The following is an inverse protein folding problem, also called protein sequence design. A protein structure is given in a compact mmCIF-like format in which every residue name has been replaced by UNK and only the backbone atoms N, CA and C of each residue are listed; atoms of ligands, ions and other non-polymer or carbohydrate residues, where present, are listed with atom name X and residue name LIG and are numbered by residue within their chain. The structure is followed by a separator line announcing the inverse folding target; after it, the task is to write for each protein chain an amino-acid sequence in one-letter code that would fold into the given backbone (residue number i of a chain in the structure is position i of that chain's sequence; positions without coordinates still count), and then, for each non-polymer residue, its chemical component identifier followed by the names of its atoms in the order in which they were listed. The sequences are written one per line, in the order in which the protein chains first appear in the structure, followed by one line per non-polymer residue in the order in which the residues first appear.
data_IF_090852577155
#
_entry.id   IF_090852577155
#
_cell.length_a   1.000
_cell.length_b   1.000
_cell.length_c   1.000
_cell.angle_alpha   90.00
_cell.angle_beta   90.00
_cell.angle_gamma   90.00
#
_symmetry.space_group_name_H-M   'P 1'
#
loop_
_entity.id
_entity.type
_entity.pdbx_description
1 polymer ?
#
# COMPACT_ATOMS: atom_id res chain seq x y z
N UNK A 1 16.65 66.51 -59.80
CA UNK A 1 15.41 66.56 -59.26
C UNK A 1 14.73 65.35 -59.75
N UNK A 2 14.13 64.54 -58.54
CA UNK A 2 14.11 64.27 -57.22
C UNK A 2 14.18 63.01 -56.72
N UNK A 3 15.45 62.08 -56.45
CA UNK A 3 15.47 62.10 -55.08
C UNK A 3 14.71 62.16 -54.31
N UNK A 4 14.17 60.87 -53.21
CA UNK A 4 13.16 60.62 -51.97
C UNK A 4 11.88 59.60 -52.10
N UNK A 5 12.44 58.64 -52.96
CA UNK A 5 11.70 57.24 -52.52
C UNK A 5 12.89 55.83 -51.50
N UNK A 6 14.39 56.02 -51.89
CA UNK A 6 14.87 55.23 -51.15
C UNK A 6 15.27 55.43 -49.70
N UNK A 7 15.08 56.20 -49.30
CA UNK A 7 15.48 56.63 -47.99
C UNK A 7 14.91 55.92 -46.97
N UNK A 8 13.30 55.51 -47.38
CA UNK A 8 12.24 55.20 -46.30
C UNK A 8 11.99 53.81 -46.15
N UNK A 9 12.80 52.99 -46.94
CA UNK A 9 12.94 51.07 -47.32
C UNK A 9 13.74 50.99 -46.16
N UNK A 10 15.10 51.69 -46.28
CA UNK A 10 16.24 51.23 -45.08
C UNK A 10 16.06 51.50 -43.79
N UNK A 11 15.03 52.14 -43.62
CA UNK A 11 14.59 51.83 -41.63
C UNK A 11 13.29 51.11 -41.08
N UNK A 12 12.79 50.60 -42.16
CA UNK A 12 11.31 49.85 -41.61
C UNK A 12 12.20 47.89 -41.48
N UNK A 13 13.44 48.56 -41.66
CA UNK A 13 14.19 46.40 -41.44
C UNK A 13 15.20 46.61 -40.13
N UNK A 14 15.47 47.54 -39.60
CA UNK A 14 16.06 47.91 -38.76
C UNK A 14 15.43 47.54 -37.24
N UNK A 15 14.14 48.18 -37.10
CA UNK A 15 13.35 47.71 -36.19
C UNK A 15 11.97 47.04 -36.38
N UNK A 16 12.39 45.31 -35.68
CA UNK A 16 11.29 44.66 -35.52
C UNK A 16 12.47 42.94 -35.60
N UNK A 17 13.55 43.08 -34.43
CA UNK A 17 14.24 41.31 -34.52
C UNK A 17 13.12 41.68 -32.56
N UNK A 18 12.31 41.13 -32.92
CA UNK A 18 11.27 40.71 -31.62
C UNK A 18 11.74 39.57 -30.91
N UNK A 19 12.95 40.50 -30.34
CA UNK A 19 13.84 39.24 -29.38
C UNK A 19 13.14 38.65 -27.90
N UNK A 20 11.75 38.42 -28.45
CA UNK A 20 10.66 37.54 -27.10
C UNK A 20 11.18 36.01 -26.91
N UNK A 21 11.80 35.53 -27.96
CA UNK A 21 12.32 34.11 -27.52
C UNK A 21 13.37 34.23 -26.90
N UNK A 22 14.41 35.00 -26.97
CA UNK A 22 15.60 34.48 -26.59
C UNK A 22 15.58 35.38 -24.46
N UNK A 23 14.98 36.54 -24.08
CA UNK A 23 14.71 36.98 -22.96
C UNK A 23 14.02 36.16 -22.03
N UNK A 24 12.64 35.65 -22.60
CA UNK A 24 12.00 34.71 -22.09
C UNK A 24 12.23 33.44 -21.36
N UNK A 25 13.20 33.31 -22.35
CA UNK A 25 13.84 31.66 -21.35
C UNK A 25 14.75 31.98 -20.24
N UNK A 26 15.61 33.20 -20.33
CA UNK A 26 16.57 33.15 -19.01
C UNK A 26 16.04 34.29 -18.08
N UNK A 27 14.59 34.60 -18.26
CA UNK A 27 13.50 35.18 -17.30
C UNK A 27 12.73 33.63 -16.32
N UNK A 28 12.60 33.15 -17.25
CA UNK A 28 12.60 31.87 -17.00
C UNK A 28 13.51 30.95 -16.10
N UNK A 29 14.48 30.73 -16.68
CA UNK A 29 15.36 29.72 -16.16
C UNK A 29 16.38 30.96 -14.34
N UNK A 30 16.08 32.10 -14.82
CA UNK A 30 16.49 32.85 -13.16
C UNK A 30 15.33 32.55 -12.16
N UNK A 31 14.09 32.84 -12.64
CA UNK A 31 13.43 32.78 -11.55
C UNK A 31 13.26 31.21 -11.12
N UNK A 32 13.65 30.37 -11.73
CA UNK A 32 13.59 29.20 -11.56
C UNK A 32 14.29 28.59 -10.49
N UNK A 33 15.75 29.04 -10.79
CA UNK A 33 16.34 29.16 -10.00
C UNK A 33 16.67 29.57 -8.67
N UNK A 34 16.19 30.97 -8.48
CA UNK A 34 15.69 31.58 -7.31
C UNK A 34 14.94 30.95 -6.62
N UNK A 35 13.73 30.50 -7.06
CA UNK A 35 12.80 29.83 -6.39
C UNK A 35 13.27 28.08 -5.94
N UNK A 36 13.92 27.58 -6.78
CA UNK A 36 15.12 26.57 -6.12
C UNK A 36 15.86 26.37 -5.02
N UNK A 37 16.48 27.50 -5.06
CA UNK A 37 17.27 28.32 -3.91
C UNK A 37 16.71 28.52 -2.66
N UNK A 38 16.05 29.74 -2.95
CA UNK A 38 15.04 29.97 -2.08
C UNK A 38 14.37 28.73 -0.62
N UNK A 39 13.72 28.02 -1.85
CA UNK A 39 12.84 26.45 -0.99
C UNK A 39 14.08 25.54 -0.32
N UNK A 40 15.45 25.53 -1.09
CA UNK A 40 15.78 24.49 -0.57
C UNK A 40 16.47 24.93 0.97
N UNK A 41 16.58 26.53 0.67
CA UNK A 41 16.55 27.36 1.88
C UNK A 41 15.94 27.51 3.20
N UNK A 42 14.93 26.76 2.79
CA UNK A 42 13.32 26.92 3.31
C UNK A 42 12.31 28.65 3.83
N UNK A 43 13.25 29.60 2.60
CA UNK A 43 12.86 30.65 2.95
C UNK A 43 11.63 30.47 1.84
N UNK A 44 10.24 30.06 2.44
CA UNK A 44 8.99 30.28 1.51
C UNK A 44 8.60 31.09 1.18
N UNK A 45 8.58 32.51 1.94
CA UNK A 45 8.06 33.49 1.88
C UNK A 45 8.79 34.29 0.56
N UNK A 46 10.04 34.57 0.83
CA UNK A 46 10.63 34.85 -0.20
C UNK A 46 10.39 34.27 -1.55
N UNK A 47 10.45 33.04 -1.64
CA UNK A 47 10.14 32.06 -2.70
C UNK A 47 8.73 32.11 -3.62
N UNK A 48 7.62 32.79 -3.14
CA UNK A 48 6.86 32.73 -3.84
C UNK A 48 6.64 34.02 -5.15
N UNK A 49 7.46 35.00 -4.76
CA UNK A 49 7.28 36.01 -6.22
C UNK A 49 7.66 35.18 -7.09
N UNK A 50 9.07 34.95 -6.74
CA UNK A 50 9.80 33.83 -8.24
C UNK A 50 9.35 32.72 -8.42
N UNK A 51 8.09 32.40 -7.75
CA UNK A 51 6.76 31.25 -8.18
C UNK A 51 6.33 31.49 -8.99
N UNK A 52 5.40 32.75 -8.73
CA UNK A 52 4.17 33.32 -9.41
C UNK A 52 4.86 34.29 -10.46
N UNK A 53 6.10 34.70 -11.09
CA UNK A 53 6.26 34.65 -12.32
C UNK A 53 6.43 33.50 -12.81
N UNK A 54 7.24 32.34 -12.56
CA UNK A 54 7.87 31.27 -13.13
C UNK A 54 6.60 30.24 -13.55
N UNK A 55 5.62 30.37 -13.05
CA UNK A 55 3.84 29.52 -13.10
C UNK A 55 3.11 30.48 -13.68
N UNK A 56 3.22 31.92 -14.40
CA UNK A 56 2.63 32.68 -15.24
C UNK A 56 3.33 32.53 -16.45
N UNK A 57 4.62 32.98 -16.43
CA UNK A 57 5.23 32.75 -17.50
C UNK A 57 6.08 31.27 -18.18
N UNK A 58 6.40 30.43 -17.41
CA UNK A 58 7.07 29.67 -17.98
C UNK A 58 6.04 28.11 -17.26
N UNK A 59 4.74 28.46 -17.49
CA UNK A 59 4.32 26.99 -17.02
C UNK A 59 4.83 25.59 -17.35
N UNK A 60 5.24 25.73 -18.61
CA UNK A 60 5.95 24.23 -19.55
C UNK A 60 7.42 24.31 -19.67
N UNK A 61 8.04 25.14 -18.61
CA UNK A 61 9.54 24.69 -18.86
C UNK A 61 10.05 23.61 -18.32
N UNK A 62 10.27 23.49 -16.84
CA UNK A 62 10.32 22.47 -16.05
C UNK A 62 9.55 21.98 -14.62
N UNK A 63 9.38 21.26 -15.13
CA UNK A 63 8.22 20.45 -14.50
C UNK A 63 8.47 20.12 -12.71
N UNK A 64 10.16 19.54 -12.82
CA UNK A 64 10.62 18.90 -11.31
C UNK A 64 10.75 20.54 -11.11
N UNK A 65 11.43 21.59 -11.36
CA UNK A 65 12.01 22.97 -10.50
C UNK A 65 10.21 23.63 -10.80
N UNK A 66 9.31 23.24 -10.97
CA UNK A 66 8.28 24.31 -10.98
C UNK A 66 7.11 24.03 -9.37
N UNK A 67 6.57 22.83 -10.38
CA UNK A 67 5.74 22.38 -9.90
C UNK A 67 6.56 21.96 -8.36
N UNK A 68 7.31 20.96 -8.21
CA UNK A 68 7.92 19.87 -6.91
C UNK A 68 8.24 21.22 -6.29
N UNK A 69 9.03 22.18 -6.32
CA UNK A 69 9.74 23.28 -5.69
C UNK A 69 8.41 24.26 -4.96
N UNK A 70 7.47 24.59 -5.80
CA UNK A 70 6.05 25.31 -5.49
C UNK A 70 5.30 24.24 -4.58
N UNK A 71 5.38 23.19 -4.75
CA UNK A 71 4.57 22.48 -3.86
C UNK A 71 5.40 22.12 -2.34
N UNK A 72 6.75 22.03 -2.33
CA UNK A 72 7.51 22.16 -1.32
C UNK A 72 7.25 23.42 -0.58
N UNK A 73 6.88 24.77 -1.08
CA UNK A 73 7.06 25.62 -1.05
C UNK A 73 5.59 26.29 0.14
N UNK A 74 4.50 25.91 -0.78
CA UNK A 74 3.22 25.85 -0.45
C UNK A 74 3.00 24.85 0.94
N UNK A 75 3.33 23.60 0.53
CA UNK A 75 3.52 22.65 1.92
C UNK A 75 3.96 23.12 3.35
N UNK A 76 5.27 23.93 2.81
CA UNK A 76 5.65 24.79 4.18
C UNK A 76 4.98 25.86 4.41
N UNK A 77 4.73 26.73 3.72
CA UNK A 77 3.61 28.04 4.03
C UNK A 77 2.66 27.31 4.72
N UNK A 78 1.64 26.31 4.39
CA UNK A 78 0.65 25.73 5.05
C UNK A 78 0.75 25.31 6.61
N UNK A 79 2.14 24.49 6.75
CA UNK A 79 2.80 24.19 7.94
C UNK A 79 2.84 25.73 9.05
N UNK A 80 3.50 26.50 7.90
CA UNK A 80 4.19 27.56 9.22
C UNK A 80 2.97 28.91 9.33
N UNK A 81 1.44 28.13 8.80
CA UNK A 81 0.12 29.44 8.90
C UNK A 81 -0.43 29.50 10.41
N UNK A 82 -0.22 30.78 11.09
CA UNK A 82 -0.58 30.63 12.18
C UNK A 82 -2.33 31.43 12.01
N UNK A 83 -2.95 31.78 11.05
CA UNK A 83 -4.11 31.90 10.47
C UNK A 83 -5.25 31.03 9.72
N UNK A 84 -6.30 31.11 9.88
CA UNK A 84 -6.86 30.42 9.04
C UNK A 84 -7.26 30.47 8.07
N UNK A 85 -7.38 31.77 7.53
CA UNK A 85 -7.35 32.92 6.68
C UNK A 85 -6.35 32.46 5.56
N UNK A 86 -4.74 32.64 6.06
CA UNK A 86 -3.86 32.37 5.22
C UNK A 86 -3.85 30.57 5.32
N UNK A 87 -3.91 29.62 5.68
CA UNK A 87 -4.10 28.05 5.61
C UNK A 87 -4.75 27.57 4.47
N UNK A 88 -6.19 28.57 4.83
CA UNK A 88 -6.95 28.99 3.21
C UNK A 88 -6.56 29.07 1.91
N UNK A 89 -5.85 29.83 2.21
CA UNK A 89 -4.60 30.81 1.06
C UNK A 89 -4.06 29.68 0.74
N UNK A 90 -3.34 29.21 1.39
CA UNK A 90 -2.36 28.38 0.73
C UNK A 90 -2.86 26.88 0.42
N UNK A 91 -3.73 26.38 0.92
CA UNK A 91 -4.43 25.17 0.77
C UNK A 91 -4.87 25.38 -1.11
N UNK A 92 -5.56 26.60 -1.19
CA UNK A 92 -6.68 26.90 -2.57
C UNK A 92 -5.28 27.21 -3.59
N UNK A 93 -3.67 27.81 -3.21
CA UNK A 93 -2.96 27.93 -4.09
C UNK A 93 -1.88 26.42 -4.90
N UNK A 94 -1.90 25.52 -3.40
CA UNK A 94 -1.81 24.31 -3.35
C UNK A 94 -2.39 23.05 -4.64
N UNK A 95 -3.53 23.75 -4.45
CA UNK A 95 -4.92 22.87 -5.25
C UNK A 95 -4.75 23.28 -6.92
N UNK A 96 -4.48 24.82 -6.91
CA UNK A 96 -4.40 25.17 -8.35
C UNK A 96 -2.78 25.02 -8.99
N UNK A 97 -1.85 24.47 -8.15
CA UNK A 97 -0.77 24.33 -8.89
C UNK A 97 -0.79 22.82 -9.60
N UNK A 98 -1.40 22.06 -8.51
CA UNK A 98 -1.74 20.33 -8.84
C UNK A 98 -2.60 20.64 -10.66
N UNK A 99 -3.47 21.44 -10.45
CA UNK A 99 -4.26 22.08 -11.49
C UNK A 99 -3.81 22.00 -12.53
N UNK A 100 -2.95 23.43 -12.71
CA UNK A 100 -1.91 23.46 -13.13
C UNK A 100 -1.09 22.69 -14.52
N UNK A 101 -0.33 21.82 -13.36
CA UNK A 101 0.64 21.20 -13.19
C UNK A 101 0.06 19.86 -14.23
N UNK A 102 -1.27 19.79 -13.87
CA UNK A 102 -2.37 18.46 -14.50
C UNK A 102 -2.28 18.84 -16.33
N UNK A 103 -2.83 20.68 -16.24
CA UNK A 103 -3.01 21.08 -17.72
C UNK A 103 -1.61 21.28 -18.35
N UNK A 104 -0.47 21.50 -17.59
CA UNK A 104 0.30 21.18 -18.65
C UNK A 104 1.72 20.47 -19.06
N UNK A 105 1.69 19.41 -18.00
CA UNK A 105 2.05 18.40 -17.99
C UNK A 105 1.20 16.93 -18.24
N UNK A 106 -0.24 16.84 -18.84
CA UNK A 106 -0.98 16.10 -18.31
C UNK A 106 -0.80 14.39 -18.60
N UNK A 107 0.75 14.16 -19.44
CA UNK A 107 0.99 12.45 -19.29
C UNK A 107 2.02 12.17 -18.35
N UNK A 108 2.77 13.06 -17.61
CA UNK A 108 3.48 13.14 -16.50
C UNK A 108 2.45 13.31 -15.01
N UNK A 109 1.54 13.71 -15.11
CA UNK A 109 0.48 14.25 -14.11
C UNK A 109 -0.73 13.40 -14.02
N UNK A 110 -0.88 12.34 -13.93
CA UNK A 110 -1.93 11.46 -13.99
C UNK A 110 -2.73 11.62 -12.89
N UNK A 111 -4.78 11.93 -13.57
CA UNK A 111 -5.75 12.82 -12.36
C UNK A 111 -5.74 11.81 -10.92
N UNK A 112 -5.43 10.56 -11.67
CA UNK A 112 -5.56 9.92 -10.52
C UNK A 112 -4.83 9.87 -8.84
N UNK A 113 -3.37 10.32 -9.68
CA UNK A 113 -2.21 11.05 -8.67
C UNK A 113 -3.21 11.75 -7.93
N UNK A 114 -3.27 12.74 -8.77
CA UNK A 114 -3.10 14.43 -8.50
C UNK A 114 -4.43 14.79 -7.57
N UNK A 115 -5.41 14.57 -8.39
CA UNK A 115 -6.71 14.86 -7.92
C UNK A 115 -6.67 14.12 -6.28
N UNK A 116 -5.92 12.50 -6.24
CA UNK A 116 -6.10 12.31 -5.13
C UNK A 116 -5.50 13.03 -3.62
N UNK A 117 -4.44 13.82 -4.42
CA UNK A 117 -3.40 14.18 -3.56
C UNK A 117 -4.61 15.56 -3.13
N UNK A 118 -5.03 16.52 -4.13
CA UNK A 118 -5.89 17.42 -3.97
C UNK A 118 -7.19 16.94 -3.19
N UNK A 119 -7.85 15.77 -3.24
CA UNK A 119 -8.92 15.79 -2.37
C UNK A 119 -8.05 14.95 -1.13
N UNK A 120 -6.95 14.70 -0.47
CA UNK A 120 -6.58 14.41 0.25
C UNK A 120 -6.04 15.52 1.57
N UNK A 121 -5.35 16.70 0.90
CA UNK A 121 -5.65 17.94 1.23
C UNK A 121 -6.93 18.06 1.91
N UNK A 122 -7.82 18.69 0.76
CA UNK A 122 -9.09 19.18 1.42
C UNK A 122 -9.69 18.14 2.34
N UNK A 123 -9.78 17.29 2.62
CA UNK A 123 -9.86 15.70 3.77
C UNK A 123 -9.22 16.23 5.34
N UNK A 124 -7.99 16.53 4.93
CA UNK A 124 -7.15 17.27 6.02
C UNK A 124 -7.55 17.79 6.73
N UNK A 125 -8.30 19.16 6.01
CA UNK A 125 -8.51 20.43 6.04
C UNK A 125 -9.81 20.83 6.12
N UNK A 126 -10.62 19.82 6.06
CA UNK A 126 -12.07 19.88 5.85
C UNK A 126 -12.92 20.50 6.55
N UNK A 127 -12.83 20.88 8.00
CA UNK A 127 -13.48 21.10 8.82
C UNK A 127 -13.08 23.16 8.49
N UNK A 128 -11.90 23.49 8.36
CA UNK A 128 -11.60 24.87 7.92
C UNK A 128 -12.49 24.93 6.59
N UNK A 129 -12.84 24.56 5.73
CA UNK A 129 -13.00 24.47 4.36
C UNK A 129 -14.59 24.02 4.46
N UNK A 130 -15.26 23.86 5.72
CA UNK A 130 -16.65 23.34 5.70
C UNK A 130 -17.12 22.32 4.73
N UNK A 131 -16.04 21.52 4.59
CA UNK A 131 -16.39 20.69 3.43
C UNK A 131 -17.38 19.29 4.40
N UNK A 132 -18.13 18.68 3.56
CA UNK A 132 -18.87 17.31 4.28
C UNK A 132 -18.35 16.08 3.79
N UNK A 133 -18.49 14.97 4.36
CA UNK A 133 -18.14 13.88 3.79
C UNK A 133 -18.84 13.10 2.73
N UNK A 134 -19.92 13.39 1.81
CA UNK A 134 -20.38 13.53 0.67
C UNK A 134 -19.81 13.99 -0.46
N UNK A 135 -19.27 15.37 -0.15
CA UNK A 135 -18.28 16.18 -1.34
C UNK A 135 -17.20 15.25 -0.92
N UNK A 136 -16.58 15.03 0.00
CA UNK A 136 -14.90 14.34 0.35
C UNK A 136 -14.90 12.85 -0.80
N UNK A 137 -15.87 12.26 -0.50
CA UNK A 137 -16.44 10.89 -1.01
C UNK A 137 -16.56 11.48 -2.76
N UNK A 138 -17.56 12.57 -3.43
CA UNK A 138 -17.88 12.41 -4.64
C UNK A 138 -16.20 12.53 -5.24
N UNK A 139 -15.60 13.27 -4.72
CA UNK A 139 -14.02 13.41 -4.79
C UNK A 139 -13.56 12.27 -5.49
N UNK A 140 -13.44 11.67 -4.84
CA UNK A 140 -12.86 10.13 -4.66
C UNK A 140 -13.43 9.17 -5.52
N UNK A 141 -14.46 9.74 -5.66
CA UNK A 141 -15.43 8.60 -6.72
C UNK A 141 -15.59 9.24 -8.04
N UNK A 142 -15.05 10.17 -8.20
CA UNK A 142 -14.50 10.78 -9.89
C UNK A 142 -13.00 10.17 -9.88
N UNK A 143 -12.83 10.49 -8.96
CA UNK A 143 -10.95 9.57 -9.59
C UNK A 143 -11.23 8.13 -9.42
N UNK A 144 -12.10 7.45 -8.66
CA UNK A 144 -12.02 6.13 -8.92
C UNK A 144 -12.41 5.90 -10.41
N UNK A 145 -13.91 6.72 -10.98
CA UNK A 145 -14.07 5.96 -11.81
C UNK A 145 -13.33 6.87 -13.16
N UNK A 146 -12.71 8.23 -13.14
CA UNK A 146 -11.85 8.53 -14.79
C UNK A 146 -10.43 7.62 -14.59
N UNK A 147 -9.99 7.64 -13.50
CA UNK A 147 -8.46 7.00 -13.38
C UNK A 147 -8.12 6.05 -12.08
N UNK A 148 -8.59 4.67 -12.16
CA UNK A 148 -8.94 3.22 -11.21
C UNK A 148 -7.05 3.51 -11.28
N UNK A 149 -6.26 3.64 -12.65
CA UNK A 149 -4.95 2.60 -12.62
C UNK A 149 -3.95 3.85 -11.92
N UNK A 150 -4.16 4.60 -11.85
CA UNK A 150 -3.23 5.66 -11.07
C UNK A 150 -3.61 6.26 -9.83
N UNK A 151 -5.17 5.96 -9.15
CA UNK A 151 -5.53 6.06 -7.84
C UNK A 151 -4.85 5.03 -6.89
N UNK A 152 -3.64 5.23 -6.53
CA UNK A 152 -3.09 4.16 -5.64
C UNK A 152 -2.54 4.66 -4.28
N UNK A 153 -2.92 6.08 -3.99
CA UNK A 153 -2.69 6.45 -2.54
C UNK A 153 -3.24 5.40 -1.68
N UNK A 154 -2.79 5.07 -0.37
CA UNK A 154 -3.26 4.22 0.67
C UNK A 154 -3.99 4.84 1.32
N UNK A 155 -3.88 5.87 1.87
CA UNK A 155 -4.77 6.98 2.42
C UNK A 155 -6.17 7.77 1.84
N UNK A 156 -5.58 8.26 0.32
CA UNK A 156 -6.90 8.13 -0.55
C UNK A 156 -8.28 7.15 -0.63
N UNK A 157 -7.19 5.63 -0.36
CA UNK A 157 -8.23 4.45 -0.40
C UNK A 157 -9.23 4.05 0.92
N UNK A 158 -8.36 4.23 1.76
CA UNK A 158 -8.69 4.26 3.03
C UNK A 158 -9.87 5.37 3.28
N UNK A 159 -10.10 6.99 3.03
CA UNK A 159 -10.42 7.93 3.07
C UNK A 159 -11.97 7.60 2.32
N UNK A 160 -11.60 7.28 1.34
CA UNK A 160 -12.80 7.01 -0.08
C UNK A 160 -13.53 6.02 0.54
N UNK A 161 -13.30 5.13 1.27
CA UNK A 161 -14.23 4.13 1.75
C UNK A 161 -14.92 4.31 3.27
N UNK A 162 -13.80 5.17 3.97
CA UNK A 162 -14.49 6.03 5.50
C UNK A 162 -15.64 6.52 4.93
N UNK A 163 -15.39 7.92 4.04
CA UNK A 163 -16.58 8.52 3.90
C UNK A 163 -18.01 7.79 3.33
N UNK A 164 -17.59 6.30 2.67
CA UNK A 164 -18.87 6.09 2.29
C UNK A 164 -18.96 4.71 3.64
N UNK A 165 -18.48 4.76 4.75
CA UNK A 165 -19.21 3.96 5.89
C UNK A 165 -20.01 5.48 6.93
N UNK A 166 -19.05 6.44 7.03
CA UNK A 166 -19.83 7.85 7.72
C UNK A 166 -21.38 7.90 6.99
N UNK A 167 -21.49 8.05 5.27
CA UNK A 167 -23.05 8.18 4.83
C UNK A 167 -23.96 6.94 5.26
N UNK A 168 -23.27 5.64 5.33
CA UNK A 168 -23.99 4.67 5.89
C UNK A 168 -24.22 4.82 6.83
N UNK A 169 -23.77 5.35 8.20
CA UNK A 169 -24.32 5.52 9.24
C UNK A 169 -25.10 6.73 9.34
N UNK A 170 -25.00 7.44 8.46
CA UNK A 170 -26.27 8.95 8.64
C UNK A 170 -27.47 8.37 7.97
N UNK A 171 -27.45 6.61 7.27
CA UNK A 171 -28.87 5.99 6.90
C UNK A 171 -29.24 6.79 5.19
N UNK A 172 -27.99 7.31 4.64
CA UNK A 172 -27.90 7.84 3.21
C UNK A 172 -27.41 6.25 2.21
N UNK A 173 -27.10 5.95 2.71
CA UNK A 173 -26.04 4.25 2.02
C UNK A 173 -27.13 2.84 2.50
N UNK A 174 -27.25 1.95 1.70
CA UNK A 174 -28.14 0.72 1.71
C UNK A 174 -26.44 0.15 2.47
N UNK A 175 -27.17 -1.09 3.07
CA UNK A 175 -25.86 -2.06 3.38
C UNK A 175 -25.33 -2.44 1.81
N UNK A 176 -26.12 -2.74 0.72
CA UNK A 176 -25.49 -3.03 -0.61
C UNK A 176 -24.36 -2.27 -1.11
N UNK A 177 -24.56 -0.80 -0.78
CA UNK A 177 -23.77 -0.13 -1.54
C UNK A 177 -22.43 -0.10 -0.57
N UNK A 178 -22.30 -0.13 0.92
CA UNK A 178 -21.68 -0.20 1.28
C UNK A 178 -20.17 -1.41 1.68
N UNK A 179 -21.07 -2.74 0.97
CA UNK A 179 -20.38 -3.76 1.02
C UNK A 179 -19.78 -3.77 -0.15
N UNK A 180 -20.26 -2.83 -2.05
CA UNK A 180 -19.87 -3.03 -3.08
C UNK A 180 -18.87 -1.78 -2.72
N UNK A 181 -18.68 -0.54 -2.16
CA UNK A 181 -17.39 -0.02 -2.09
C UNK A 181 -16.41 -0.60 -0.95
N UNK A 182 -16.50 -1.57 -0.27
CA UNK A 182 -15.56 -2.04 0.38
C UNK A 182 -14.80 -2.86 -0.78
N UNK A 183 -15.53 -3.82 -1.53
CA UNK A 183 -15.07 -4.57 -2.48
C UNK A 183 -14.55 -4.07 -3.27
N UNK A 184 -14.95 -3.32 -3.96
CA UNK A 184 -13.92 -1.87 -4.84
C UNK A 184 -12.83 -1.44 -4.25
N UNK A 185 -12.68 -0.90 -2.85
CA UNK A 185 -11.47 -0.35 -2.27
C UNK A 185 -10.53 -1.83 -2.33
N UNK A 186 -10.76 -2.97 -1.77
CA UNK A 186 -9.78 -3.73 -1.69
C UNK A 186 -9.69 -4.70 -2.52
N UNK A 187 -10.26 -4.89 -3.67
CA UNK A 187 -10.02 -5.26 -4.85
C UNK A 187 -8.61 -4.24 -5.60
N UNK A 188 -8.75 -2.71 -5.57
CA UNK A 188 -7.43 -2.02 -5.56
C UNK A 188 -6.91 -2.01 -5.02
N UNK A 189 -6.89 -2.58 -3.71
CA UNK A 189 -5.24 -2.69 -2.56
C UNK A 189 -4.47 -3.82 -3.30
N UNK A 190 -5.60 -4.84 -3.41
CA UNK A 190 -5.29 -6.03 -3.45
C UNK A 190 -4.42 -6.17 -4.83
N UNK A 191 -4.14 -5.34 -6.31
CA UNK A 191 -4.24 -5.07 -7.23
C UNK A 191 -2.42 -4.32 -7.38
N UNK A 192 -2.67 -2.81 -5.98
CA UNK A 192 -1.54 -2.00 -5.64
C UNK A 192 -0.54 -2.91 -4.90
N UNK A 193 -1.05 -3.50 -3.61
CA UNK A 193 -0.59 -4.81 -3.47
C UNK A 193 0.71 -5.56 -3.97
N UNK A 194 -0.19 -6.70 -5.22
CA UNK A 194 0.58 -7.59 -5.96
C UNK A 194 1.60 -6.65 -6.90
N UNK A 195 1.39 -5.29 -7.22
CA UNK A 195 2.42 -4.48 -7.78
C UNK A 195 3.70 -4.19 -7.24
N UNK A 196 3.18 -3.90 -6.28
CA UNK A 196 4.53 -3.28 -5.23
C UNK A 196 5.41 -4.52 -4.84
N UNK A 197 4.16 -6.10 -4.13
CA UNK A 197 5.13 -6.67 -3.85
C UNK A 197 5.79 -7.35 -5.13
N UNK A 198 5.45 -7.58 -6.37
CA UNK A 198 6.90 -7.99 -7.69
C UNK A 198 8.02 -7.39 -7.38
N UNK A 199 7.36 -5.70 -7.70
CA UNK A 199 8.95 -5.05 -8.02
C UNK A 199 9.90 -5.21 -6.63
N UNK A 200 9.05 -5.16 -5.09
CA UNK A 200 9.85 -5.36 -4.20
C UNK A 200 11.05 -6.64 -4.28
N UNK A 201 10.04 -7.86 -4.52
CA UNK A 201 11.15 -9.25 -4.92
C UNK A 201 12.27 -8.65 -5.83
N UNK A 202 11.82 -8.15 -7.19
CA UNK A 202 13.18 -7.43 -7.99
C UNK A 202 14.24 -7.40 -7.18
N UNK A 203 14.33 -6.37 -6.17
CA UNK A 203 15.15 -5.64 -5.60
C UNK A 203 15.63 -6.47 -4.49
N UNK A 204 15.14 -7.66 -3.98
CA UNK A 204 15.13 -8.19 -2.90
C UNK A 204 15.85 -9.43 -3.43
N UNK A 205 15.95 -10.55 -5.04
CA UNK A 205 16.81 -11.07 -5.69
C UNK A 205 17.99 -10.37 -5.66
N UNK A 206 18.30 -9.43 -5.53
CA UNK A 206 19.64 -9.25 -6.11
C UNK A 206 21.00 -8.81 -4.65
N UNK A 207 19.88 -8.95 -3.61
CA UNK A 207 20.85 -9.52 -2.78
C UNK A 207 21.99 -8.28 -2.25
N UNK A 208 23.96 -8.90 -2.02
CA UNK A 208 24.24 -8.58 -1.69
C UNK A 208 25.17 -7.74 -2.97
N UNK A 209 24.46 -7.85 -4.40
CA UNK A 209 24.68 -7.13 -5.57
C UNK A 209 23.61 -5.43 -5.45
N UNK A 210 22.95 -4.99 -4.57
CA UNK A 210 22.08 -3.87 -4.74
C UNK A 210 22.96 -2.90 -4.72
N UNK A 211 23.08 -1.58 -5.36
CA UNK A 211 22.79 -0.52 -5.43
C UNK A 211 22.53 0.24 -4.55
N UNK A 212 22.84 1.67 -4.55
CA UNK A 212 22.49 2.71 -3.39
C UNK A 212 21.28 3.21 -4.08
N UNK A 213 20.90 3.18 -5.24
CA UNK A 213 19.68 3.77 -6.17
C UNK A 213 18.37 2.52 -5.66
N UNK A 214 19.06 1.29 -5.78
CA UNK A 214 18.28 0.44 -5.71
C UNK A 214 17.87 -0.22 -4.29
N UNK A 215 18.38 0.01 -3.46
CA UNK A 215 18.57 0.18 -1.71
C UNK A 215 17.06 1.80 -1.44
N UNK A 216 16.92 2.27 -2.20
CA UNK A 216 15.96 3.44 -2.02
C UNK A 216 14.74 3.09 -2.60
N UNK A 217 14.84 2.17 -3.58
CA UNK A 217 13.43 1.67 -3.99
C UNK A 217 13.12 0.26 -3.42
N UNK A 218 13.81 -0.39 -2.99
CA UNK A 218 13.52 -1.32 -2.07
C UNK A 218 12.49 -1.19 -1.00
N UNK A 219 13.48 0.16 -0.24
CA UNK A 219 12.90 1.03 1.16
C UNK A 219 11.45 1.73 0.54
N UNK A 220 11.49 1.95 -0.47
CA UNK A 220 10.13 2.47 -1.09
C UNK A 220 9.19 1.82 -0.92
N UNK A 221 8.95 0.44 -2.01
CA UNK A 221 7.99 -0.61 -2.19
C UNK A 221 7.87 -1.23 -0.85
N UNK A 222 8.92 -1.43 -0.28
CA UNK A 222 8.83 -1.79 1.57
C UNK A 222 7.99 -0.57 2.60
N UNK A 223 7.70 0.43 2.18
CA UNK A 223 6.78 1.24 2.97
C UNK A 223 5.67 1.27 2.46
N UNK A 224 5.21 1.35 1.39
CA UNK A 224 4.19 1.23 0.32
C UNK A 224 3.44 0.12 0.99
N UNK A 225 4.81 -1.51 1.09
CA UNK A 225 3.40 -1.96 1.39
C UNK A 225 3.22 -1.89 2.67
N UNK A 226 3.65 -1.92 3.80
CA UNK A 226 3.42 -1.53 4.88
C UNK A 226 2.09 -0.29 5.33
N UNK A 227 2.35 0.46 4.26
CA UNK A 227 1.03 1.15 4.65
C UNK A 227 -0.39 0.88 3.56
N UNK A 228 -0.10 -0.01 2.79
CA UNK A 228 -1.80 -1.15 2.71
C UNK A 228 -1.92 -1.91 3.72
N UNK A 229 -0.77 -2.53 4.30
CA UNK A 229 -1.17 -3.98 4.99
C UNK A 229 -2.17 -3.06 6.92
N UNK A 230 -1.58 -1.62 6.99
CA UNK A 230 -2.06 -0.62 7.61
C UNK A 230 -3.81 -0.47 7.69
N UNK A 231 -4.10 -0.08 6.03
CA UNK A 231 -4.89 0.65 5.69
C UNK A 231 -5.75 -1.08 5.77
N UNK A 232 -5.70 -1.75 5.13
CA UNK A 232 -6.39 -3.28 5.45
C UNK A 232 -6.95 -3.26 6.05
N UNK A 233 -5.95 -3.77 7.65
CA UNK A 233 -6.74 -3.16 9.03
C UNK A 233 -7.86 -2.12 9.56
N UNK A 234 -7.30 -1.24 9.17
CA UNK A 234 -7.90 0.07 9.19
C UNK A 234 -9.86 -0.21 8.79
N UNK A 235 -9.51 -0.78 7.35
CA UNK A 235 -10.60 -1.21 6.57
C UNK A 235 -11.79 -2.23 7.59
N UNK A 236 -11.18 -2.87 7.81
CA UNK A 236 -11.75 -3.89 8.90
C UNK A 236 -12.12 -3.47 10.08
N UNK A 237 -11.40 -2.37 10.50
CA UNK A 237 -12.07 -1.97 11.80
C UNK A 237 -13.28 -0.51 11.67
N UNK A 238 -12.91 -0.37 10.67
CA UNK A 238 -14.28 0.82 9.94
C UNK A 238 -14.97 0.18 9.84
N UNK A 239 -15.18 -0.87 9.06
CA UNK A 239 -16.35 -1.75 8.62
C UNK A 239 -17.12 -2.30 9.97
N UNK A 240 -16.26 -2.74 10.63
CA UNK A 240 -16.62 -3.20 12.17
C UNK A 240 -17.68 -4.11 12.54
N UNK A 241 -18.53 -3.83 13.03
CA UNK A 241 -20.34 -5.13 12.99
C UNK A 241 -20.89 -4.52 11.69
N UNK A 242 -20.71 -3.74 11.07
CA UNK A 242 -21.66 -3.33 9.93
C UNK A 242 -21.54 -4.84 8.93
N UNK A 243 -20.23 -5.32 8.33
CA UNK A 243 -20.04 -6.40 8.19
C UNK A 243 -20.32 -7.83 8.55
N UNK A 244 -21.44 -8.18 9.10
CA UNK A 244 -21.34 -9.60 9.32
C UNK A 244 -22.78 -10.30 8.84
N UNK A 245 -22.32 -12.13 9.29
CA UNK A 245 -22.98 -12.45 8.56
C UNK A 245 -24.50 -12.45 8.62
N UNK A 246 -25.02 -11.53 9.61
CA UNK A 246 -26.52 -11.79 9.68
C UNK A 246 -26.98 -10.29 8.96
N UNK A 247 -26.09 -10.00 8.55
CA UNK A 247 -26.26 -8.97 7.81
C UNK A 247 -25.99 -8.97 6.08
N UNK A 248 -25.12 -9.49 5.78
CA UNK A 248 -24.97 -10.55 4.33
C UNK A 248 -25.88 -11.60 4.04
N UNK A 249 -26.03 -13.00 4.88
CA UNK A 249 -26.36 -13.85 4.34
C UNK A 249 -27.95 -13.19 3.81
N UNK A 250 -29.04 -12.50 4.35
CA UNK A 250 -30.31 -11.88 4.31
C UNK A 250 -30.25 -11.25 2.65
N UNK A 251 -28.94 -10.41 2.35
CA UNK A 251 -28.70 -9.55 1.09
C UNK A 251 -28.85 -11.19 -0.16
N UNK A 252 -27.84 -11.79 0.37
CA UNK A 252 -26.74 -12.71 -1.24
C UNK A 252 -28.20 -13.75 -1.02
N UNK A 253 -28.76 -14.12 -0.34
CA UNK A 253 -29.83 -15.35 -0.22
C UNK A 253 -31.28 -13.87 -1.05
N UNK A 254 -31.68 -13.00 -0.78
CA UNK A 254 -32.20 -11.86 -1.95
C UNK A 254 -32.39 -12.06 -3.32
N UNK A 255 -31.12 -11.80 -3.64
CA UNK A 255 -29.87 -11.30 -4.75
C UNK A 255 -29.58 -12.14 -5.46
N UNK A 256 -30.03 -13.79 -5.15
CA UNK A 256 -28.63 -15.01 -5.45
C UNK A 256 -29.78 -15.23 -6.80
N UNK A 257 -30.82 -15.67 -6.69
CA UNK A 257 -31.80 -16.16 -8.24
C UNK A 257 -31.35 -15.33 -9.37
N UNK A 258 -31.40 -13.75 -9.53
CA UNK A 258 -31.03 -12.89 -10.40
C UNK A 258 -29.54 -13.11 -10.91
N UNK A 259 -28.27 -13.33 -9.73
CA UNK A 259 -27.33 -13.27 -9.73
C UNK A 259 -26.49 -14.35 -10.19
N UNK A 260 -26.68 -15.32 -9.89
CA UNK A 260 -26.27 -17.19 -9.82
C UNK A 260 -25.46 -17.59 -11.32
N UNK A 261 -25.77 -16.46 -12.01
CA UNK A 261 -25.03 -17.14 -13.73
C UNK A 261 -24.08 -15.52 -13.93
N UNK A 262 -23.97 -14.77 -13.05
CA UNK A 262 -23.01 -14.36 -12.63
C UNK A 262 -21.56 -14.29 -12.14
N UNK A 263 -20.23 -14.75 -13.02
CA UNK A 263 -19.27 -15.36 -12.62
C UNK A 263 -18.41 -14.48 -11.31
N UNK A 264 -18.62 -12.82 -11.61
CA UNK A 264 -17.51 -11.65 -10.61
C UNK A 264 -18.96 -11.78 -9.88
N UNK A 265 -19.99 -11.43 -9.60
CA UNK A 265 -20.99 -11.59 -8.29
C UNK A 265 -20.80 -13.20 -7.76
N UNK A 266 -20.65 -13.85 -7.79
CA UNK A 266 -20.26 -15.22 -7.24
C UNK A 266 -19.09 -15.14 -6.59
N UNK A 267 -18.24 -14.87 -7.50
CA UNK A 267 -16.77 -14.44 -6.85
C UNK A 267 -16.36 -13.71 -5.78
N UNK A 268 -17.02 -12.24 -5.95
CA UNK A 268 -17.26 -11.14 -4.96
C UNK A 268 -18.28 -11.77 -3.63
N UNK A 269 -19.22 -12.02 -3.61
CA UNK A 269 -20.22 -13.16 -2.45
C UNK A 269 -18.89 -14.60 -1.84
N UNK A 270 -18.42 -15.06 -2.37
CA UNK A 270 -17.99 -16.29 -1.66
C UNK A 270 -16.43 -15.83 -1.60
N UNK A 271 -15.66 -14.45 -1.71
CA UNK A 271 -14.97 -13.69 -1.23
C UNK A 271 -15.26 -13.16 0.12
N UNK A 272 -16.29 -12.47 0.24
CA UNK A 272 -17.22 -11.66 1.55
C UNK A 272 -17.63 -12.28 2.14
N UNK A 273 -18.54 -13.44 2.09
CA UNK A 273 -18.92 -14.30 2.90
C UNK A 273 -17.94 -15.18 4.07
N UNK A 274 -16.92 -15.41 3.18
CA UNK A 274 -15.61 -15.76 3.73
C UNK A 274 -14.77 -15.31 4.64
N UNK A 275 -14.51 -14.28 4.29
CA UNK A 275 -13.77 -13.26 4.75
C UNK A 275 -14.58 -12.39 6.31
N UNK A 276 -16.13 -12.66 6.41
CA UNK A 276 -17.00 -12.14 7.54
C UNK A 276 -17.15 -13.50 7.93
N UNK A 277 -16.77 -14.56 7.65
CA UNK A 277 -16.35 -16.32 8.67
C UNK A 277 -17.67 -16.36 8.76
N UNK A 278 -19.20 -16.47 7.21
CA UNK A 278 -20.30 -16.79 7.20
C UNK A 278 -19.62 -18.20 6.55
N UNK A 279 -18.30 -18.98 6.74
CA UNK A 279 -18.32 -20.52 6.06
C UNK A 279 -19.30 -21.88 6.59
N UNK A 280 -20.06 -21.62 7.49
CA UNK A 280 -20.55 -22.34 7.69
C UNK A 280 -22.29 -21.84 7.57
N UNK A 281 -22.48 -20.98 6.74
CA UNK A 281 -24.00 -20.79 6.72
C UNK A 281 -24.21 -21.44 5.27
N UNK A 282 -25.26 -22.35 4.82
CA UNK A 282 -25.98 -23.11 3.42
C UNK A 282 -25.90 -22.06 2.94
N UNK A 283 -25.55 -20.76 2.81
CA UNK A 283 -25.75 -19.88 1.89
C UNK A 283 -24.08 -19.68 0.87
N UNK A 284 -22.98 -19.93 1.93
CA UNK A 284 -21.86 -19.97 1.49
C UNK A 284 -21.31 -20.96 0.38
N UNK A 285 -21.81 -22.06 1.19
CA UNK A 285 -21.65 -23.26 0.78
C UNK A 285 -22.58 -23.35 -0.97
N UNK A 286 -23.67 -22.74 -1.07
CA UNK A 286 -24.67 -22.47 -2.34
C UNK A 286 -23.96 -21.78 -3.27
N UNK A 287 -23.17 -20.68 -3.12
CA UNK A 287 -22.30 -20.15 -3.72
C UNK A 287 -21.55 -20.41 -4.56
N UNK A 288 -20.66 -20.99 -3.43
CA UNK A 288 -19.56 -21.86 -3.93
C UNK A 288 -19.31 -22.88 -4.56
N UNK A 289 -20.55 -23.57 -4.37
CA UNK A 289 -21.08 -24.76 -5.51
C UNK A 289 -21.60 -23.95 -6.74
N UNK A 290 -22.39 -23.45 -6.41
CA UNK A 290 -23.06 -22.30 -8.35
C UNK A 290 -21.38 -22.06 -8.84
N UNK A 291 -21.08 -21.14 -8.43
CA UNK A 291 -19.82 -21.00 -8.93
C UNK A 291 -19.01 -21.57 -9.51
N UNK A 292 -18.29 -22.63 -8.82
CA UNK A 292 -17.51 -24.16 -9.17
C UNK A 292 -18.10 -24.68 -10.22
N UNK A 293 -19.61 -24.44 -10.68
CA UNK A 293 -20.56 -25.63 -11.80
C UNK A 293 -20.23 -24.25 -13.03
N UNK A 294 -19.96 -23.23 -12.72
CA UNK A 294 -19.70 -22.29 -13.98
C UNK A 294 -18.28 -22.20 -14.14
N UNK A 295 -17.52 -22.02 -13.23
CA UNK A 295 -16.33 -21.42 -13.64
C UNK A 295 -15.55 -22.40 -12.36
N UNK A 296 -14.72 -23.50 -12.63
CA UNK A 296 -13.82 -23.71 -11.60
C UNK A 296 -12.32 -22.94 -11.72
N UNK A 297 -12.09 -22.98 -10.60
CA UNK A 297 -10.79 -21.78 -10.86
C UNK A 297 -10.09 -22.29 -9.18
N UNK A 298 -9.03 -21.69 -9.39
CA UNK A 298 -8.26 -21.84 -7.83
C UNK A 298 -8.69 -21.65 -6.81
N UNK A 299 -9.37 -20.50 -6.45
CA UNK A 299 -10.40 -19.89 -5.63
C UNK A 299 -11.27 -20.84 -5.20
N UNK A 300 -12.29 -21.29 -5.84
CA UNK A 300 -13.32 -21.92 -5.69
C UNK A 300 -13.02 -23.17 -5.51
N UNK A 301 -11.81 -23.79 -5.87
CA UNK A 301 -10.86 -25.10 -5.51
C UNK A 301 -10.77 -24.82 -4.23
N UNK A 302 -10.32 -24.18 -3.43
CA UNK A 302 -9.71 -23.45 -2.09
C UNK A 302 -11.38 -23.87 -1.37
N UNK A 303 -11.98 -22.84 -1.68
CA UNK A 303 -13.02 -23.02 -0.65
C UNK A 303 -13.57 -24.43 -0.53
N UNK A 304 -14.06 -24.65 -1.75
CA UNK A 304 -14.32 -26.63 -1.70
C UNK A 304 -13.49 -27.51 -0.89
N UNK A 305 -11.64 -27.15 -0.35
CA UNK A 305 -11.04 -27.87 0.06
C UNK A 305 -11.51 -27.53 1.67
N UNK A 306 -11.59 -26.05 2.10
CA UNK A 306 -12.07 -25.85 3.55
C UNK A 306 -13.09 -26.61 4.02
N UNK A 307 -14.43 -26.55 2.70
CA UNK A 307 -15.20 -27.01 3.29
C UNK A 307 -15.35 -28.74 3.30
N UNK A 308 -14.64 -29.29 2.19
CA UNK A 308 -15.00 -31.11 2.62
C UNK A 308 -13.70 -31.35 3.12
N UNK A 309 -12.46 -30.97 2.80
CA UNK A 309 -11.30 -31.67 3.41
C UNK A 309 -10.62 -32.64 2.10
N UNK A 310 -11.30 -32.83 1.34
CA UNK A 310 -11.11 -33.39 0.01
C UNK A 310 -9.81 -33.06 -0.80
N UNK A 311 -8.70 -34.39 -0.56
CA UNK A 311 -6.85 -34.20 -1.56
C UNK A 311 -7.72 -33.72 -2.81
N UNK A 312 -8.59 -33.93 -3.50
CA UNK A 312 -8.55 -34.01 -4.91
C UNK A 312 -8.85 -32.44 -5.11
N UNK A 313 -9.53 -31.70 -4.28
CA UNK A 313 -9.84 -29.72 -4.44
C UNK A 313 -8.30 -29.52 -4.05
N UNK A 314 -7.60 -29.92 -3.00
CA UNK A 314 -6.29 -29.37 -2.70
C UNK A 314 -5.14 -29.19 -3.72
N UNK A 315 -5.09 -30.73 -4.54
CA UNK A 315 -4.66 -30.51 -5.80
C UNK A 315 -4.87 -30.25 -7.18
N UNK A 316 -6.08 -29.77 -7.36
CA UNK A 316 -7.21 -28.96 -8.06
C UNK A 316 -6.41 -27.23 -7.95
N UNK A 317 -6.15 -26.78 -6.67
CA UNK A 317 -5.63 -25.48 -6.34
C UNK A 317 -4.40 -25.29 -6.99
N UNK A 318 -3.72 -25.99 -6.44
CA UNK A 318 -1.76 -26.07 -7.19
C UNK A 318 -1.93 -26.29 -8.62
N UNK A 319 -2.60 -27.02 -9.14
CA UNK A 319 -2.52 -27.11 -10.71
C UNK A 319 -3.34 -25.91 -11.57
N UNK A 320 -4.17 -25.27 -11.31
CA UNK A 320 -4.94 -24.07 -11.67
C UNK A 320 -4.45 -22.95 -11.55
N UNK A 321 -3.94 -22.95 -9.78
CA UNK A 321 -3.09 -21.30 -9.68
C UNK A 321 -1.88 -21.05 -10.63
N UNK A 322 -1.18 -20.32 -11.33
CA UNK A 322 -0.27 -20.17 -12.05
C UNK A 322 0.50 -18.76 -11.09
N UNK A 323 0.13 -17.83 -10.19
CA UNK A 323 0.14 -16.87 -10.09
C UNK A 323 0.91 -16.78 -8.97
N UNK A 324 2.35 -16.40 -8.60
CA UNK A 324 3.07 -16.92 -7.38
C UNK A 324 2.55 -15.81 -6.19
N UNK A 325 1.87 -14.92 -6.30
CA UNK A 325 1.36 -14.51 -5.16
C UNK A 325 0.22 -14.96 -4.30
N UNK A 326 -0.38 -15.81 -4.92
CA UNK A 326 -1.89 -16.06 -5.06
C UNK A 326 -1.13 -17.34 -4.62
N UNK A 327 -0.75 -18.18 -4.63
CA UNK A 327 0.27 -19.43 -4.05
C UNK A 327 0.72 -19.07 -3.17
N UNK A 328 1.77 -18.17 -2.85
CA UNK A 328 2.10 -17.35 -1.76
C UNK A 328 1.03 -17.21 -0.69
N UNK A 329 0.01 -16.31 -0.80
CA UNK A 329 -0.93 -16.00 0.08
C UNK A 329 -1.51 -17.44 0.40
N UNK A 330 -1.68 -18.86 -0.59
CA UNK A 330 -1.86 -20.22 -0.51
C UNK A 330 -1.44 -21.11 0.60
N UNK A 331 -0.27 -21.01 0.51
CA UNK A 331 0.70 -21.36 1.58
C UNK A 331 1.14 -20.95 2.42
N UNK A 332 0.55 -19.48 2.38
CA UNK A 332 0.80 -19.07 4.07
C UNK A 332 -0.56 -19.73 4.12
N UNK A 333 -2.10 -19.65 4.27
CA UNK A 333 -2.90 -19.84 5.00
C UNK A 333 -3.11 -21.46 5.00
N UNK A 334 -2.75 -22.35 3.81
CA UNK A 334 -2.18 -23.82 4.84
C UNK A 334 -1.32 -23.85 5.97
N UNK A 335 -0.29 -23.06 6.03
CA UNK A 335 0.26 -23.10 6.86
C UNK A 335 -0.22 -22.63 8.05
N UNK A 336 -1.15 -21.59 8.39
CA UNK A 336 -2.18 -21.11 9.66
C UNK A 336 -3.08 -22.44 9.89
N UNK A 337 -3.49 -23.06 8.80
CA UNK A 337 -4.62 -24.56 9.10
C UNK A 337 -3.70 -25.39 9.57
N UNK A 338 -2.45 -25.89 9.30
CA UNK A 338 -2.03 -26.74 9.64
C UNK A 338 -1.13 -26.49 11.16
N UNK A 339 -0.27 -24.88 11.46
CA UNK A 339 -0.35 -24.27 12.73
C UNK A 339 -1.30 -24.59 13.84
N UNK A 340 -2.90 -23.90 13.20
CA UNK A 340 -3.80 -24.38 14.47
C UNK A 340 -3.54 -25.73 14.64
N UNK A 341 -3.96 -26.72 14.21
CA UNK A 341 -3.95 -28.18 14.40
C UNK A 341 -2.39 -28.43 14.97
N UNK A 342 -1.63 -27.53 15.71
CA UNK A 342 -0.35 -28.07 15.83
C UNK A 342 0.84 -28.49 15.23
N UNK A 343 0.33 -28.90 14.03
CA UNK A 343 1.86 -29.33 12.67
C UNK A 343 2.50 -28.71 12.53
N UNK A 344 3.25 -28.14 13.69
CA UNK A 344 4.16 -26.92 13.01
C UNK A 344 5.03 -27.82 11.91
N UNK A 345 5.62 -29.01 11.79
CA UNK A 345 6.53 -28.92 10.48
C UNK A 345 6.02 -29.05 9.40
N UNK A 346 4.53 -29.10 9.13
CA UNK A 346 4.03 -29.09 7.73
C UNK A 346 3.82 -27.35 7.60
N UNK A 347 3.02 -26.98 8.76
CA UNK A 347 3.37 -25.16 8.93
C UNK A 347 4.67 -24.78 8.27
N UNK A 348 5.58 -25.15 9.18
CA UNK A 348 6.72 -24.09 8.61
C UNK A 348 7.33 -24.59 7.20
N UNK A 349 6.86 -25.67 6.37
CA UNK A 349 7.34 -26.31 5.15
C UNK A 349 6.08 -25.38 4.46
N UNK A 350 5.49 -25.03 5.05
CA UNK A 350 4.37 -23.84 3.76
C UNK A 350 4.41 -22.90 4.41
N UNK A 351 5.10 -22.37 5.33
CA UNK A 351 5.40 -20.99 5.21
C UNK A 351 6.58 -20.71 4.58
N UNK A 352 7.53 -21.81 4.70
CA UNK A 352 8.54 -21.25 3.41
C UNK A 352 8.90 -21.35 1.95
N UNK A 353 7.38 -22.62 1.86
CA UNK A 353 7.16 -21.84 0.58
C UNK A 353 6.60 -20.43 -0.02
N UNK A 354 5.54 -20.37 1.35
CA UNK A 354 5.27 -18.98 0.74
C UNK A 354 6.37 -17.77 0.64
N UNK A 355 7.12 -18.15 1.80
CA UNK A 355 8.57 -17.25 1.38
C UNK A 355 8.82 -16.91 0.09
N UNK A 356 9.15 -17.92 -0.24
CA UNK A 356 10.61 -18.20 -1.84
C UNK A 356 9.35 -17.43 -2.92
N UNK A 357 8.05 -18.04 -3.06
CA UNK A 357 7.08 -17.49 -3.59
C UNK A 357 6.55 -15.77 -3.91
N UNK A 358 6.69 -15.09 -2.56
CA UNK A 358 6.57 -14.14 -2.55
C UNK A 358 7.60 -13.22 -1.15
N UNK A 359 8.65 -12.96 -1.61
CA UNK A 359 9.93 -12.85 -0.31
C UNK A 359 9.83 -11.28 0.29
N UNK A 360 8.84 -10.23 -0.18
CA UNK A 360 8.43 -8.84 0.27
C UNK A 360 7.27 -9.53 1.24
N UNK A 361 6.60 -10.50 1.00
CA UNK A 361 5.85 -10.82 2.71
C UNK A 361 6.75 -11.47 3.38
N UNK A 362 6.76 -11.03 4.81
CA UNK A 362 7.44 -11.34 5.35
C UNK A 362 7.37 -12.06 6.86
N UNK A 363 5.73 -11.91 6.95
CA UNK A 363 4.77 -12.27 7.80
C UNK A 363 5.09 -13.90 7.76
N UNK A 364 5.34 -14.55 7.10
CA UNK A 364 5.11 -16.34 7.41
C UNK A 364 6.70 -16.58 8.24
N UNK A 365 8.00 -15.28 8.00
CA UNK A 365 9.22 -15.32 9.66
C UNK A 365 8.03 -15.27 10.64
N UNK A 366 7.36 -14.16 10.93
CA UNK A 366 7.16 -14.06 12.16
C UNK A 366 6.28 -15.20 12.47
N UNK A 367 5.10 -16.22 11.79
CA UNK A 367 4.57 -17.50 12.28
C UNK A 367 5.70 -18.17 12.51
N UNK A 368 6.45 -18.61 11.89
CA UNK A 368 7.85 -19.21 12.03
C UNK A 368 8.42 -18.99 13.48
N UNK A 369 8.63 -17.84 13.77
CA UNK A 369 9.59 -17.15 14.98
C UNK A 369 8.43 -17.81 16.21
N UNK A 370 7.40 -17.33 15.82
CA UNK A 370 6.24 -17.62 16.97
C UNK A 370 6.04 -19.15 17.38
N UNK A 371 6.00 -19.85 16.34
CA UNK A 371 5.95 -21.31 16.59
C UNK A 371 6.96 -21.79 17.09
N UNK A 372 8.08 -21.61 16.91
CA UNK A 372 9.59 -21.60 18.04
C UNK A 372 9.60 -21.28 19.10
N UNK A 373 9.10 -20.03 19.48
CA UNK A 373 8.98 -19.78 20.61
C UNK A 373 7.50 -20.41 21.67
N UNK A 374 6.54 -20.74 20.86
CA UNK A 374 5.40 -21.73 21.74
C UNK A 374 5.69 -23.23 22.02
N UNK A 375 7.20 -23.42 21.37
CA UNK A 375 7.71 -24.73 21.29
C UNK A 375 8.64 -25.00 22.82
N UNK A 376 8.93 -23.64 23.39
CA UNK A 376 10.10 -23.80 24.30
C UNK A 376 9.61 -25.07 25.38
N UNK A 377 8.15 -24.78 25.77
CA UNK A 377 7.83 -25.83 26.99
C UNK A 377 8.26 -27.42 26.77
N UNK A 378 8.05 -27.55 25.29
CA UNK A 378 7.72 -28.95 24.26
C UNK A 378 9.34 -29.53 24.21
N UNK A 379 10.28 -28.04 23.61
CA UNK A 379 11.16 -29.15 23.10
C UNK A 379 12.66 -28.28 23.93
N UNK A 380 13.51 -29.25 23.94
CA UNK A 380 14.72 -29.33 25.06
C UNK A 380 14.89 -30.00 26.31
N UNK A 381 16.08 -30.12 26.60
CA UNK A 381 16.00 -31.57 27.81
C UNK A 381 16.37 -30.71 29.40
N UNK A 382 17.17 -29.70 29.21
CA UNK A 382 17.66 -28.48 30.66
C UNK A 382 16.75 -27.02 30.03
N UNK A 383 16.43 -26.03 31.34
CA UNK A 383 15.99 -25.13 31.21
C UNK A 383 17.18 -23.83 30.37
N UNK A 384 17.87 -24.32 29.94
CA UNK A 384 19.12 -23.65 29.11
C UNK A 384 18.78 -23.90 27.40
N UNK A 385 18.73 -25.34 27.44
CA UNK A 385 18.44 -25.43 26.23
C UNK A 385 16.94 -25.33 25.29
N UNK A 386 15.60 -25.48 26.56
CA UNK A 386 14.63 -24.68 26.42
C UNK A 386 14.56 -23.13 26.14
N UNK A 387 15.01 -22.16 26.72
CA UNK A 387 15.53 -20.56 26.88
C UNK A 387 16.19 -20.87 25.00
N UNK A 388 16.82 -21.73 24.91
CA UNK A 388 17.87 -21.13 23.70
C UNK A 388 17.29 -21.10 22.29
N UNK A 389 16.00 -21.97 22.62
CA UNK A 389 15.13 -21.89 21.35
C UNK A 389 14.72 -20.49 21.08
N UNK A 390 14.33 -19.13 22.06
CA UNK A 390 14.45 -18.08 21.56
C UNK A 390 15.12 -17.43 20.61
N UNK A 391 16.56 -17.60 20.78
CA UNK A 391 17.53 -17.17 19.64
C UNK A 391 17.35 -17.54 18.07
N UNK A 392 16.79 -19.13 18.42
CA UNK A 392 16.26 -19.37 16.53
C UNK A 392 14.85 -18.44 16.45
N UNK A 393 13.74 -18.29 17.18
CA UNK A 393 12.62 -17.75 17.15
C UNK A 393 13.09 -16.22 16.87
N UNK A 394 14.40 -15.75 17.42
CA UNK A 394 14.63 -13.90 17.32
C UNK A 394 15.27 -13.81 15.83
N UNK A 395 16.23 -15.15 15.50
CA UNK A 395 16.91 -14.98 14.17
C UNK A 395 15.76 -15.58 13.12
N UNK A 396 14.61 -16.17 13.42
CA UNK A 396 14.00 -15.89 12.40
C UNK A 396 13.06 -14.82 12.54
N UNK A 397 12.89 -13.82 13.43
CA UNK A 397 12.20 -12.65 13.49
C UNK A 397 12.96 -11.76 12.86
N UNK A 398 13.96 -11.95 12.97
CA UNK A 398 15.09 -10.54 12.80
C UNK A 398 14.94 -10.60 10.70
N UNK A 399 14.50 -11.40 10.27
CA UNK A 399 14.08 -11.43 9.04
C UNK A 399 12.90 -10.61 8.09
N UNK A 400 12.17 -10.16 9.62
CA UNK A 400 10.55 -9.47 9.09
C UNK A 400 10.67 -8.48 10.10
N UNK A 401 11.15 -7.97 11.66
CA UNK A 401 10.86 -7.45 12.55
C UNK A 401 12.30 -7.23 13.83
N UNK A 402 12.84 -6.06 13.65
CA UNK A 402 14.24 -6.13 14.69
C UNK A 402 13.45 -5.91 15.79
N UNK A 403 12.66 -5.41 16.36
CA UNK A 403 11.34 -5.02 17.66
C UNK A 403 11.14 -6.86 17.54
N UNK A 404 10.24 -7.36 17.15
CA UNK A 404 9.90 -9.00 17.52
C UNK A 404 11.17 -9.76 18.07
N UNK A 405 12.72 -9.49 17.39
CA UNK A 405 13.68 -10.42 17.57
C UNK A 405 14.07 -9.77 18.69
N UNK A 406 14.59 -8.26 19.23
CA UNK A 406 14.78 -7.91 20.25
C UNK A 406 14.45 -8.69 21.35
N UNK A 407 12.63 -8.83 21.49
CA UNK A 407 11.47 -9.50 22.49
C UNK A 407 12.05 -10.95 22.62
N UNK A 408 12.34 -11.77 21.71
CA UNK A 408 12.27 -13.12 21.70
C UNK A 408 13.69 -13.04 22.22
N UNK A 409 15.01 -12.47 21.65
CA UNK A 409 16.09 -11.97 22.62
C UNK A 409 16.37 -12.04 24.12
N UNK A 410 15.86 -10.69 24.48
CA UNK A 410 15.15 -10.93 25.88
C UNK A 410 14.75 -12.04 27.08
N UNK A 411 14.05 -13.17 26.21
CA UNK A 411 13.91 -13.97 26.55
C UNK A 411 14.81 -15.65 26.47
N UNK A 412 15.66 -15.17 25.82
CA UNK A 412 17.06 -16.42 25.64
C UNK A 412 17.66 -16.65 26.87
N UNK A 413 18.64 -17.19 27.15
CA UNK A 413 19.65 -17.12 28.29
C UNK A 413 20.48 -15.93 28.14
N UNK A 414 20.65 -15.46 29.64
CA UNK A 414 21.77 -14.11 29.85
C UNK A 414 23.16 -14.61 29.44
N UNK A 415 24.13 -13.94 29.21
CA UNK A 415 25.73 -13.87 29.77
C UNK A 415 25.94 -14.61 30.86
N UNK A 416 25.47 -14.48 32.11
CA UNK A 416 25.49 -14.93 32.88
C UNK A 416 24.85 -16.67 33.03
N UNK A 417 24.34 -16.90 32.30
CA UNK A 417 23.79 -18.40 32.05
C UNK A 417 24.86 -19.29 30.78
N UNK A 418 25.09 -18.38 30.01
CA UNK A 418 26.05 -18.93 28.75
C UNK A 418 27.09 -19.58 29.68
N UNK A 419 27.98 -18.38 30.55
CA UNK A 419 28.91 -18.78 31.46
C UNK A 419 28.84 -19.86 32.20
N UNK A 420 27.99 -19.84 32.79
CA UNK A 420 27.60 -20.96 33.91
C UNK A 420 27.48 -22.07 33.08
N UNK A 421 27.08 -22.19 32.43
CA UNK A 421 26.97 -23.65 31.36
C UNK A 421 27.92 -23.73 30.49
N UNK A 422 28.77 -22.85 30.07
CA UNK A 422 30.22 -23.43 29.86
C UNK A 422 29.73 -23.70 27.80
N UNK A 423 28.34 -22.73 27.53
CA UNK A 423 28.57 -22.78 26.30
C UNK A 423 28.44 -21.81 25.13
N UNK A 424 29.56 -20.48 25.67
CA UNK A 424 29.60 -19.33 24.81
C UNK A 424 30.50 -19.80 23.49
N UNK A 425 30.15 -19.27 22.20
CA UNK A 425 30.01 -19.83 21.06
C UNK A 425 30.11 -21.03 20.42
N UNK A 426 29.41 -22.24 21.51
CA UNK A 426 29.00 -23.40 21.10
C UNK A 426 27.95 -23.46 20.22
N UNK A 427 27.86 -24.42 19.39
CA UNK A 427 26.28 -25.03 18.72
C UNK A 427 25.60 -25.94 19.61
N UNK A 428 24.02 -26.01 19.94
CA UNK A 428 23.42 -26.28 20.59
C UNK A 428 22.33 -26.77 19.35
N UNK A 429 21.55 -28.47 19.67
CA UNK A 429 21.42 -29.13 18.81
C UNK A 429 19.80 -28.94 19.30
N UNK A 430 18.76 -28.44 18.54
CA UNK A 430 17.80 -28.19 19.51
C UNK A 430 16.58 -29.85 18.33
N UNK A 431 16.07 -30.62 18.97
CA UNK A 431 15.17 -31.92 18.68
C UNK A 431 14.02 -31.41 18.23
N UNK A 432 13.03 -32.45 18.24
CA UNK A 432 11.87 -32.43 18.29
C UNK A 432 11.50 -31.83 17.01
N UNK A 433 9.97 -31.33 16.40
CA UNK A 433 9.71 -31.04 15.29
C UNK A 433 10.68 -30.19 14.30
N UNK A 434 11.56 -28.74 15.76
CA UNK A 434 11.96 -28.05 15.27
C UNK A 434 13.57 -28.62 14.06
N UNK A 435 14.23 -29.29 14.90
CA UNK A 435 15.28 -30.24 13.78
C UNK A 435 15.98 -29.09 13.51
N UNK A 436 16.31 -28.20 14.40
CA UNK A 436 17.77 -27.26 14.03
C UNK A 436 18.44 -26.72 15.04
N UNK A 437 20.10 -26.05 14.42
CA UNK A 437 20.94 -25.69 15.72
C UNK A 437 20.63 -24.17 15.90
N UNK A 438 21.30 -24.12 16.87
CA UNK A 438 21.59 -22.19 17.34
C UNK A 438 22.77 -22.38 18.14
N UNK A 439 23.84 -20.96 17.91
CA UNK A 439 24.84 -20.61 18.36
C UNK A 439 24.59 -20.23 19.07
N UNK A 440 25.40 -19.78 20.43
CA UNK A 440 24.88 -19.33 21.91
C UNK A 440 26.21 -18.11 21.32
N UNK A 441 25.41 -16.65 21.82
CA UNK A 441 26.19 -16.07 21.19
C UNK A 441 27.82 -15.75 22.41
N UNK A 442 29.00 -15.29 21.84
CA UNK A 442 30.04 -15.18 22.10
C UNK A 442 30.03 -14.11 23.10
N UNK A 443 30.93 -14.63 24.78
CA UNK A 443 30.44 -13.21 25.50
C UNK A 443 31.58 -13.24 25.71
#
# INVERSE_FOLDING_TARGET
MKTNITLIIAILFLGLNANFAQTSNEDCTINMSLLAETVKAKKYTEAVPYYNKAIKDCPKFNLSGLYKYGEDMFEGLLDAATTDAKKVEYINELTTLWDSRMANYAKKSPKGKFEAKKTELRYDNRILLGLNDEQIYNEFDAIYKSDLANFKSPKGLYVYFKMMVSMYDKGSKTPQELFNKYDDVVDKIEIEVGKNSIKLNEYIAKGEGLSSKDAKYKKFYTQTLSAFDKITGSLETELGERANCSVLIPIYQRDYEANKNDGIWLQRAMNKLYAKGCKTDPMFVKVVKQKYSLAPNADVARYLYGITGEQKYLDEIFRLETDPLKLAKLNYNLALEFKGKGSYGQARTYFNKAVQLNPADTKPHLQIAAMYAASVKSCGSSNFEKRAIFWLAANEAAKASSSTASKYRALAPSKTEIFSAGMSGKTIKIGCWIGRSVTAPTI
#
